data_IF_763368921442
#
_entry.id   IF_763368921442
#
_cell.length_a   1.000
_cell.length_b   1.000
_cell.length_c   1.000
_cell.angle_alpha   90.00
_cell.angle_beta   90.00
_cell.angle_gamma   90.00
#
_symmetry.space_group_name_H-M   'P 1'
#
loop_
_entity.id
_entity.type
_entity.pdbx_description
1 polymer ?
#
# COMPACT_ATOMS: atom_id res chain seq x y z
N UNK A 1 14.49 9.44 -3.13
CA UNK A 1 13.67 8.55 -1.71
C UNK A 1 12.53 8.54 -1.88
N UNK A 2 12.17 7.64 -2.70
CA UNK A 2 10.19 7.70 -2.47
C UNK A 2 9.68 7.44 -1.43
N UNK A 3 8.97 8.63 -0.85
CA UNK A 3 9.16 8.90 1.06
C UNK A 3 7.74 8.72 0.59
N UNK A 4 6.70 7.68 1.07
CA UNK A 4 5.41 8.11 1.54
C UNK A 4 4.76 9.44 1.98
N UNK A 5 3.61 9.90 1.70
CA UNK A 5 2.69 10.94 2.38
C UNK A 5 2.55 11.21 3.85
N UNK A 6 2.57 10.19 4.23
CA UNK A 6 2.73 9.42 5.90
C UNK A 6 3.83 9.55 6.56
N UNK A 7 4.31 9.23 6.02
CA UNK A 7 6.04 9.23 6.83
C UNK A 7 6.27 10.00 7.14
N UNK A 8 6.22 9.85 8.90
CA UNK A 8 6.21 11.16 9.77
C UNK A 8 7.92 11.04 10.20
N UNK A 9 8.88 10.24 9.63
CA UNK A 9 10.67 10.18 10.26
C UNK A 9 11.08 10.20 9.33
N UNK A 10 11.87 10.68 8.43
CA UNK A 10 12.60 9.98 7.25
C UNK A 10 13.95 9.53 7.77
N UNK A 11 14.82 8.79 6.75
CA UNK A 11 16.04 7.84 7.27
C UNK A 11 16.98 8.73 8.14
N UNK A 12 16.99 9.97 7.48
CA UNK A 12 18.10 11.00 8.56
C UNK A 12 17.26 11.51 9.65
N UNK A 13 15.98 11.36 10.13
CA UNK A 13 16.09 12.07 10.88
C UNK A 13 16.03 10.56 12.17
N UNK A 14 15.89 9.33 11.55
CA UNK A 14 15.91 8.19 12.56
C UNK A 14 17.50 7.87 13.28
N UNK A 15 18.05 8.15 12.32
CA UNK A 15 19.98 8.38 12.30
C UNK A 15 20.01 9.50 13.34
N UNK A 16 19.24 10.26 13.19
CA UNK A 16 19.93 11.98 13.95
C UNK A 16 19.03 11.63 15.62
N UNK A 17 18.33 10.45 15.58
CA UNK A 17 17.23 9.99 16.48
C UNK A 17 18.74 9.23 17.56
N UNK A 18 18.94 8.49 16.70
CA UNK A 18 19.79 7.39 17.32
C UNK A 18 21.39 8.08 17.81
N UNK A 19 21.99 8.97 17.20
CA UNK A 19 23.14 10.14 17.32
C UNK A 19 22.72 10.89 18.41
N UNK A 20 21.92 11.70 18.79
CA UNK A 20 21.23 12.51 19.92
C UNK A 20 20.75 11.48 21.19
N UNK A 21 20.56 9.86 20.56
CA UNK A 21 19.91 9.03 22.12
C UNK A 21 21.52 8.84 22.62
N UNK A 22 22.28 8.28 21.62
CA UNK A 22 23.82 8.15 22.08
C UNK A 22 24.26 8.48 22.94
N UNK A 23 24.18 10.23 22.70
CA UNK A 23 24.78 11.33 23.49
C UNK A 23 24.89 11.22 24.76
N UNK A 24 23.40 10.51 25.67
CA UNK A 24 22.74 10.44 27.05
C UNK A 24 22.23 11.48 27.46
N UNK A 25 22.67 13.03 26.47
CA UNK A 25 21.94 14.08 26.95
C UNK A 25 20.44 14.18 26.98
N UNK A 26 19.85 13.62 25.90
CA UNK A 26 18.56 13.23 25.74
C UNK A 26 17.60 12.65 25.74
N UNK A 27 16.59 13.01 26.75
CA UNK A 27 15.35 11.94 26.76
C UNK A 27 14.61 11.94 26.07
N UNK A 28 13.78 10.70 26.23
CA UNK A 28 12.84 10.53 25.30
C UNK A 28 11.24 11.77 25.05
N UNK A 29 11.52 12.43 25.80
CA UNK A 29 10.19 13.24 26.03
C UNK A 29 10.56 14.71 24.84
N UNK A 30 11.90 15.12 25.22
CA UNK A 30 12.70 16.09 24.34
C UNK A 30 13.15 15.64 23.04
N UNK A 31 13.39 14.34 22.92
CA UNK A 31 13.38 13.60 21.49
C UNK A 31 12.15 13.89 20.52
N UNK A 32 10.49 13.26 21.44
CA UNK A 32 9.28 13.40 21.28
C UNK A 32 8.89 14.27 20.42
N UNK A 33 8.88 15.96 21.20
CA UNK A 33 9.21 16.92 20.91
C UNK A 33 9.93 17.59 20.11
N UNK A 34 11.20 17.29 19.83
CA UNK A 34 11.90 18.34 18.63
C UNK A 34 11.53 17.47 17.57
N UNK A 35 11.33 16.39 17.24
CA UNK A 35 10.87 15.31 15.92
C UNK A 35 9.34 15.39 16.10
N UNK A 36 8.69 15.99 16.86
CA UNK A 36 7.35 16.20 16.77
C UNK A 36 6.68 14.97 16.23
N UNK A 37 7.06 13.89 17.17
CA UNK A 37 5.99 12.68 16.87
C UNK A 37 6.03 12.36 18.31
N UNK A 38 5.30 11.12 18.39
CA UNK A 38 4.69 10.97 19.52
C UNK A 38 5.74 9.82 20.75
N UNK A 39 5.94 9.62 21.64
CA UNK A 39 6.68 9.14 22.42
C UNK A 39 6.80 7.63 21.97
N UNK A 40 5.65 7.05 21.89
CA UNK A 40 5.30 5.56 21.20
C UNK A 40 6.31 5.40 19.96
N UNK A 41 6.55 6.43 19.11
CA UNK A 41 6.76 6.40 17.70
C UNK A 41 8.88 6.18 18.17
N UNK A 42 9.13 7.43 18.83
CA UNK A 42 10.65 7.38 19.76
C UNK A 42 11.44 5.87 20.01
N UNK A 43 9.92 5.27 20.92
CA UNK A 43 10.24 4.14 21.80
C UNK A 43 11.04 2.89 20.16
N UNK A 44 9.86 2.77 19.31
CA UNK A 44 10.19 1.90 18.41
C UNK A 44 11.11 2.29 16.93
N UNK A 45 11.44 3.61 17.06
CA UNK A 45 12.58 3.92 16.40
C UNK A 45 14.23 3.54 17.10
N UNK A 46 14.05 3.97 18.67
CA UNK A 46 15.12 3.53 19.20
C UNK A 46 15.02 1.83 19.10
N UNK A 47 14.13 1.16 19.43
CA UNK A 47 14.62 -0.35 19.49
C UNK A 47 14.92 -1.04 18.12
N UNK A 48 14.28 -0.24 17.10
CA UNK A 48 14.98 -0.67 15.84
C UNK A 48 16.31 -0.12 15.43
N UNK A 49 16.68 0.96 15.83
CA UNK A 49 18.30 1.59 15.46
C UNK A 49 19.46 0.90 16.78
N UNK A 50 18.92 0.46 17.49
CA UNK A 50 19.56 -1.09 18.44
C UNK A 50 20.26 -2.09 16.81
N UNK A 51 19.14 -2.50 16.58
CA UNK A 51 19.28 -3.39 15.23
C UNK A 51 20.19 -2.69 14.00
N UNK A 52 20.50 -1.51 14.24
CA UNK A 52 21.18 -0.63 12.88
C UNK A 52 20.29 -0.36 11.27
N UNK A 53 18.48 -0.63 12.08
CA UNK A 53 17.82 -0.39 11.34
C UNK A 53 17.13 0.51 10.83
N UNK A 54 17.27 1.74 9.88
CA UNK A 54 17.05 2.98 9.98
C UNK A 54 15.89 3.28 8.63
N UNK A 55 15.61 2.02 7.76
CA UNK A 55 14.82 2.52 6.74
C UNK A 55 13.81 2.02 6.97
N UNK A 56 12.58 2.87 6.52
CA UNK A 56 11.46 2.83 6.75
C UNK A 56 10.84 1.06 5.48
N UNK A 57 10.45 0.39 6.99
CA UNK A 57 9.81 -0.98 6.20
C UNK A 57 8.98 -0.85 5.54
N UNK A 58 8.71 -1.72 4.55
CA UNK A 58 7.75 -2.24 3.70
C UNK A 58 6.82 -2.89 4.48
N UNK A 59 5.22 -2.39 4.69
CA UNK A 59 4.32 -2.78 5.46
C UNK A 59 3.37 -3.94 4.55
N UNK A 60 4.23 -4.43 3.55
CA UNK A 60 3.39 -5.44 2.47
C UNK A 60 3.15 -6.98 3.29
N UNK A 61 2.50 -7.06 4.01
CA UNK A 61 1.98 -8.33 4.79
C UNK A 61 2.18 -9.70 3.68
N UNK A 62 3.36 -10.24 4.43
CA UNK A 62 4.19 -11.61 3.53
C UNK A 62 3.19 -12.74 2.91
N UNK A 63 1.79 -12.31 3.00
CA UNK A 63 0.77 -13.39 2.65
C UNK A 63 0.60 -13.10 1.11
N UNK A 64 0.57 -11.19 0.63
CA UNK A 64 0.63 -10.75 -0.53
C UNK A 64 2.16 -11.17 -1.43
N UNK A 65 2.83 -11.40 -0.49
CA UNK A 65 4.65 -11.66 -1.19
C UNK A 65 4.54 -13.29 -1.66
N UNK A 66 3.52 -13.86 -1.03
CA UNK A 66 3.37 -15.50 -1.66
C UNK A 66 3.02 -16.66 -3.05
N UNK A 67 3.32 -17.44 -3.28
CA UNK A 67 3.38 -17.36 -4.64
C UNK A 67 1.90 -18.33 -4.67
N UNK A 68 1.52 -18.98 -3.67
CA UNK A 68 -0.25 -19.09 -3.29
C UNK A 68 -1.17 -18.00 -3.36
N UNK A 69 -0.81 -16.61 -2.73
CA UNK A 69 -1.44 -15.46 -2.92
C UNK A 69 -1.74 -14.74 -4.59
N UNK A 70 -0.16 -14.96 -4.84
CA UNK A 70 -0.01 -14.63 -6.27
C UNK A 70 -0.81 -15.10 -7.26
N UNK A 71 -0.90 -16.39 -7.41
CA UNK A 71 -1.86 -17.72 -8.10
C UNK A 71 -3.56 -17.33 -7.82
N UNK A 72 -4.02 -16.98 -6.56
CA UNK A 72 -5.15 -17.29 -6.72
C UNK A 72 -5.54 -15.44 -6.46
N UNK A 73 -4.60 -14.21 -7.24
CA UNK A 73 -4.84 -13.34 -7.71
C UNK A 73 -4.89 -13.01 -9.01
N UNK A 74 -4.03 -13.82 -9.78
CA UNK A 74 -3.94 -14.35 -11.01
C UNK A 74 -5.31 -14.69 -11.36
N UNK A 75 -5.69 -16.10 -11.10
CA UNK A 75 -6.69 -16.39 -11.71
C UNK A 75 -8.00 -15.94 -11.05
N UNK A 76 -8.34 -14.60 -10.66
CA UNK A 76 -9.57 -14.12 -9.92
C UNK A 76 -9.29 -12.84 -11.12
N UNK A 77 -8.18 -12.19 -11.86
CA UNK A 77 -8.22 -11.38 -12.46
C UNK A 77 -8.31 -11.85 -14.03
N UNK A 78 -7.66 -13.16 -14.35
CA UNK A 78 -8.32 -13.65 -15.60
C UNK A 78 -9.40 -14.08 -15.86
N UNK A 79 -10.13 -14.77 -14.93
CA UNK A 79 -11.74 -14.41 -14.61
C UNK A 79 -12.64 -13.18 -14.96
N UNK A 80 -11.83 -12.34 -13.96
CA UNK A 80 -12.49 -11.32 -14.50
C UNK A 80 -12.70 -10.41 -15.91
N UNK A 81 -11.47 -10.73 -16.46
CA UNK A 81 -10.99 -10.22 -17.67
C UNK A 81 -11.90 -11.01 -19.10
N UNK A 82 -11.77 -12.46 -18.99
CA UNK A 82 -12.70 -13.12 -19.56
C UNK A 82 -14.24 -13.10 -19.54
N UNK A 83 -15.05 -13.03 -18.61
CA UNK A 83 -16.41 -12.86 -18.38
C UNK A 83 -16.25 -11.32 -19.10
N UNK A 84 -15.57 -10.65 -18.82
CA UNK A 84 -16.10 -9.01 -19.61
C UNK A 84 -15.79 -9.27 -20.92
N UNK A 85 -14.76 -9.83 -21.86
CA UNK A 85 -14.57 -10.54 -22.69
C UNK A 85 -15.78 -11.10 -23.51
N UNK A 86 -16.46 -11.84 -22.89
CA UNK A 86 -17.36 -13.01 -22.99
C UNK A 86 -18.67 -12.15 -22.97
N UNK A 87 -18.71 -10.96 -22.04
CA UNK A 87 -19.94 -9.80 -21.97
C UNK A 87 -20.23 -9.31 -23.20
N UNK A 88 -19.00 -9.00 -23.63
CA UNK A 88 -18.73 -8.03 -24.97
C UNK A 88 -18.90 -8.55 -26.37
N UNK A 89 -18.31 -10.28 -26.24
CA UNK A 89 -19.11 -10.65 -27.31
C UNK A 89 -20.39 -10.97 -27.62
N UNK A 90 -20.83 -11.35 -26.21
CA UNK A 90 -22.51 -12.18 -26.27
C UNK A 90 -23.44 -10.53 -26.54
N UNK A 91 -23.01 -9.13 -26.38
CA UNK A 91 -23.41 -8.08 -26.96
C UNK A 91 -23.25 -7.94 -28.81
N UNK A 92 -22.28 -8.19 -29.10
CA UNK A 92 -21.85 -7.70 -30.68
C UNK A 92 -22.12 -9.07 -31.09
N UNK A 93 -21.65 -10.37 -31.25
CA UNK A 93 -21.88 -11.40 -31.75
C UNK A 93 -23.33 -11.80 -32.02
N UNK A 94 -23.87 -11.46 -33.05
CA UNK A 94 -25.89 -11.44 -32.92
C UNK A 94 -25.68 -12.31 -34.34
N UNK A 95 -26.79 -13.49 -34.47
CA UNK A 95 -27.35 -14.41 -35.27
C UNK A 95 -27.72 -13.48 -36.45
N UNK A 96 -28.55 -12.87 -35.96
CA UNK A 96 -29.85 -12.49 -36.80
C UNK A 96 -29.59 -10.71 -37.14
N UNK A 97 -29.88 -9.97 -38.27
CA UNK A 97 -29.54 -8.51 -38.27
C UNK A 97 -30.65 -8.03 -37.38
N UNK A 98 -30.86 -7.41 -36.73
CA UNK A 98 -32.28 -6.60 -35.77
C UNK A 98 -31.97 -7.14 -34.22
N UNK A 99 -31.14 -7.94 -33.80
CA UNK A 99 -30.74 -8.00 -32.21
C UNK A 99 -30.03 -7.24 -31.30
N UNK A 100 -29.36 -6.17 -32.62
CA UNK A 100 -28.64 -5.27 -31.80
C UNK A 100 -29.42 -3.96 -31.84
N UNK A 101 -30.90 -3.96 -32.48
CA UNK A 101 -32.09 -2.87 -31.95
C UNK A 101 -32.45 -2.52 -30.19
N UNK A 102 -31.65 -1.56 -29.86
CA UNK A 102 -32.57 -1.49 -28.75
C UNK A 102 -33.34 0.12 -28.75
N UNK A 103 -34.73 -0.94 -28.51
CA UNK A 103 -35.85 0.35 -28.47
C UNK A 103 -35.81 1.13 -26.75
N UNK A 104 -35.13 2.04 -26.89
CA UNK A 104 -35.51 2.98 -25.24
C UNK A 104 -36.68 3.30 -25.70
N UNK A 105 -38.12 2.14 -24.67
CA UNK A 105 -39.12 2.91 -24.39
C UNK A 105 -39.03 3.65 -23.27
N UNK A 106 -38.62 4.51 -23.30
CA UNK A 106 -38.90 5.99 -22.38
C UNK A 106 -40.52 5.87 -22.84
N UNK A 107 -41.23 5.51 -21.56
CA UNK A 107 -42.91 6.15 -21.64
C UNK A 107 -43.07 7.31 -21.71
N UNK A 108 -43.53 7.89 -23.00
CA UNK A 108 -44.69 9.10 -22.90
C UNK A 108 -45.37 9.36 -21.93
#
# INVERSE_FOLDING_TARGET
MNIHKRTRLTLLDRQEIWRLYQTRLWKVVQLAEHFHVSRPTIYDVLKRARLQEFVPRNSTNQRFKTLQYGLKRLAKVEQTIQERLKREAKRYNKSYPGELVHFDTKRL
#
